data_IF_354939231191
#
_entry.id   IF_354939231191
#
_cell.length_a   1.000
_cell.length_b   1.000
_cell.length_c   1.000
_cell.angle_alpha   90.00
_cell.angle_beta   90.00
_cell.angle_gamma   90.00
#
_symmetry.space_group_name_H-M   'P 1'
#
loop_
_entity.id
_entity.type
_entity.pdbx_description
1 polymer ?
#
# COMPACT_ATOMS: atom_id res chain seq x y z
N UNK A 1 -20.66 -14.60 -8.97
CA UNK A 1 -19.91 -14.30 -7.88
C UNK A 1 -19.00 -13.34 -8.20
N UNK A 2 -19.24 -12.41 -8.19
CA UNK A 2 -18.18 -11.56 -8.29
C UNK A 2 -17.09 -11.40 -7.38
N UNK A 3 -15.88 -11.38 -7.59
CA UNK A 3 -14.66 -11.58 -7.43
C UNK A 3 -14.57 -10.38 -5.80
N UNK A 4 -14.55 -10.03 -5.26
CA UNK A 4 -14.19 -8.89 -4.03
C UNK A 4 -13.41 -7.95 -4.36
N UNK A 5 -14.24 -6.61 -4.73
CA UNK A 5 -12.68 -5.54 -5.37
C UNK A 5 -11.74 -5.33 -4.54
N UNK A 6 -10.49 -5.72 -5.58
CA UNK A 6 -9.47 -5.16 -4.87
C UNK A 6 -9.03 -3.07 -5.11
N UNK A 7 -10.07 -2.62 -4.48
CA UNK A 7 -9.76 -0.92 -4.58
C UNK A 7 -9.81 -0.58 -3.09
N UNK A 8 -9.81 0.85 -3.27
CA UNK A 8 -9.05 1.03 -2.18
C UNK A 8 -10.18 1.65 -1.35
N UNK A 9 -11.23 1.92 -1.05
CA UNK A 9 -12.24 1.49 -0.38
C UNK A 9 -12.36 0.44 0.28
N UNK A 10 -12.43 -0.97 -0.70
CA UNK A 10 -12.32 -1.66 0.14
C UNK A 10 -10.77 -2.32 1.31
N UNK A 11 -9.84 -1.70 0.96
CA UNK A 11 -8.82 -2.04 1.43
C UNK A 11 -9.19 -0.95 2.90
N UNK A 12 -9.52 0.03 2.47
CA UNK A 12 -10.04 0.81 3.75
C UNK A 12 -10.91 0.48 5.06
N UNK A 13 -11.76 -0.77 4.29
CA UNK A 13 -12.60 -1.19 5.23
C UNK A 13 -11.63 -2.20 6.01
N UNK A 14 -11.22 -2.70 5.41
CA UNK A 14 -10.07 -3.82 6.20
C UNK A 14 -9.35 -3.36 7.05
N UNK A 15 -8.43 -2.35 6.59
CA UNK A 15 -7.79 -1.51 7.81
C UNK A 15 -8.42 -1.15 9.55
N UNK A 16 -9.91 -0.33 8.47
CA UNK A 16 -10.43 -0.15 10.06
C UNK A 16 -11.44 -1.36 11.21
N UNK A 17 -11.63 -2.46 10.17
CA UNK A 17 -12.15 -3.39 10.74
C UNK A 17 -11.37 -3.99 11.86
N UNK A 18 -9.77 -4.05 11.45
CA UNK A 18 -8.48 -4.34 12.45
C UNK A 18 -8.50 -3.31 13.30
N UNK A 19 -8.54 -2.14 13.45
CA UNK A 19 -8.28 -0.86 14.30
C UNK A 19 -9.67 -1.26 15.45
N UNK A 20 -10.55 -1.73 14.70
CA UNK A 20 -11.64 -1.52 15.77
C UNK A 20 -11.54 -2.80 16.25
N UNK A 21 -10.55 -3.96 16.14
CA UNK A 21 -10.71 -5.33 16.54
C UNK A 21 -11.88 -6.10 16.23
N UNK A 22 -12.76 -6.12 15.37
CA UNK A 22 -13.31 -6.60 14.55
C UNK A 22 -13.30 -7.37 13.79
N UNK A 23 -11.92 -7.78 13.42
CA UNK A 23 -11.23 -8.77 12.64
C UNK A 23 -10.04 -9.06 13.40
N UNK A 24 -9.77 -10.28 13.06
CA UNK A 24 -8.03 -10.64 13.84
C UNK A 24 -7.06 -10.14 12.79
N UNK A 25 -5.61 -9.76 13.14
CA UNK A 25 -4.44 -9.57 12.29
C UNK A 25 -4.73 -10.73 11.18
N UNK A 26 -4.37 -11.78 11.44
CA UNK A 26 -4.28 -13.07 10.47
C UNK A 26 -5.14 -12.68 9.30
N UNK A 27 -6.51 -12.43 9.78
CA UNK A 27 -7.60 -12.93 8.97
C UNK A 27 -7.16 -11.27 7.78
N UNK A 28 -6.84 -10.65 8.12
CA UNK A 28 -6.63 -9.02 7.76
C UNK A 28 -5.03 -9.40 7.04
N UNK A 29 -3.65 -9.93 7.26
CA UNK A 29 -2.77 -10.63 6.66
C UNK A 29 -2.94 -11.45 5.25
N UNK A 30 -3.73 -12.77 5.56
CA UNK A 30 -4.31 -13.51 4.36
C UNK A 30 -5.15 -13.25 3.53
N UNK A 31 -6.10 -12.39 3.91
CA UNK A 31 -6.79 -11.34 2.70
C UNK A 31 -5.54 -10.41 2.26
N UNK A 32 -5.11 -9.64 2.56
CA UNK A 32 -4.21 -8.66 1.76
C UNK A 32 -3.12 -10.01 0.89
N UNK A 33 -2.83 -10.41 1.47
CA UNK A 33 -1.71 -11.35 0.71
C UNK A 33 -2.87 -12.23 -0.71
N UNK A 34 -3.44 -12.90 -0.01
CA UNK A 34 -4.62 -13.24 -1.65
C UNK A 34 -4.64 -11.97 -2.52
N UNK A 35 -4.39 -10.96 -2.37
CA UNK A 35 -4.59 -9.86 -3.17
C UNK A 35 -3.24 -9.98 -4.31
N UNK A 36 -2.29 -9.46 -2.65
CA UNK A 36 -0.81 -9.33 -3.72
C UNK A 36 -0.57 -10.66 -4.79
N UNK A 37 -1.04 -12.02 -4.30
CA UNK A 37 -0.91 -12.96 -5.32
C UNK A 37 -1.78 -12.63 -6.08
N UNK A 38 -2.68 -12.16 -6.40
CA UNK A 38 -3.89 -12.14 -7.56
C UNK A 38 -2.73 -11.36 -8.96
N UNK A 39 -2.75 -12.02 -9.64
CA UNK A 39 -1.97 -11.10 -11.39
C UNK A 39 -3.06 -10.15 -12.01
N UNK A 40 -3.31 -9.52 -11.16
CA UNK A 40 -4.49 -8.31 -11.52
C UNK A 40 -3.73 -6.38 -11.12
N UNK A 41 -3.79 -5.88 -11.92
CA UNK A 41 -2.46 -4.70 -12.32
C UNK A 41 -3.80 -3.71 -10.80
N UNK A 42 -3.04 -3.50 -9.42
CA UNK A 42 -3.84 -2.69 -8.86
C UNK A 42 -3.14 -1.47 -9.09
N UNK A 43 -3.71 -0.11 -8.91
CA UNK A 43 -3.22 0.89 -8.75
C UNK A 43 -1.95 0.86 -7.33
N UNK A 44 -0.77 2.01 -7.69
CA UNK A 44 0.30 1.96 -6.72
C UNK A 44 0.18 2.41 -5.76
N UNK A 45 -1.36 2.63 -4.91
CA UNK A 45 -1.59 3.55 -3.88
C UNK A 45 -2.19 2.17 -3.16
N UNK A 46 -2.91 1.58 -4.03
CA UNK A 46 -3.44 0.28 -3.57
C UNK A 46 -2.46 -1.00 -2.91
N UNK A 47 -1.59 -1.36 -3.90
CA UNK A 47 -0.97 -2.16 -4.06
C UNK A 47 0.04 -1.62 -2.28
N UNK A 48 0.77 -0.67 -2.44
CA UNK A 48 1.34 -0.03 -1.27
C UNK A 48 0.71 -0.53 0.23
N UNK A 49 -0.68 -0.20 -0.13
CA UNK A 49 -1.16 -0.24 1.39
C UNK A 49 -1.89 -1.77 1.59
N UNK A 50 -1.87 -2.68 0.57
CA UNK A 50 -1.46 -4.37 1.08
C UNK A 50 -0.26 -4.66 1.42
N UNK A 51 0.75 -4.20 0.74
CA UNK A 51 1.93 -4.66 1.00
C UNK A 51 2.47 -4.23 2.80
N UNK A 52 2.01 -2.93 3.68
CA UNK A 52 1.75 -2.47 4.48
C UNK A 52 0.95 -3.67 5.55
N UNK A 53 -0.01 -4.26 4.95
CA UNK A 53 -1.30 -4.87 5.61
C UNK A 53 -0.21 -6.21 5.93
N UNK A 54 0.19 -6.70 4.93
CA UNK A 54 0.97 -7.97 4.39
C UNK A 54 1.69 -8.23 5.83
N UNK A 55 3.15 -6.67 5.68
CA UNK A 55 4.36 -7.38 6.22
C UNK A 55 3.60 -6.65 7.93
N UNK A 56 2.63 -5.95 8.46
CA UNK A 56 2.09 -6.00 9.82
C UNK A 56 1.96 -7.42 10.17
N UNK A 57 1.71 -8.38 9.31
CA UNK A 57 1.71 -10.04 9.63
C UNK A 57 2.84 -10.90 9.92
N UNK A 58 3.51 -10.46 8.83
CA UNK A 58 5.32 -11.20 8.83
C UNK A 58 6.10 -10.42 9.66
N UNK A 59 5.58 -9.63 10.77
CA UNK A 59 6.73 -9.06 11.79
C UNK A 59 6.05 -9.61 13.35
N UNK A 60 7.08 -11.28 13.36
CA UNK A 60 6.71 -12.06 14.74
C UNK A 60 7.51 -10.83 16.08
N UNK A 61 5.64 -10.32 16.06
CA UNK A 61 6.47 -9.56 17.39
C UNK A 61 5.74 -10.37 19.12
N UNK A 62 6.91 -9.88 20.06
CA UNK A 62 6.36 -10.47 21.28
C UNK A 62 5.15 -9.62 21.59
N UNK A 63 3.75 -10.18 22.22
CA UNK A 63 2.67 -9.53 23.01
C UNK A 63 3.18 -8.43 24.10
N UNK A 64 3.22 -7.10 23.82
CA UNK A 64 2.65 -5.88 24.65
C UNK A 64 1.52 -5.35 24.03
N UNK A 65 -0.20 -5.79 24.00
CA UNK A 65 -1.36 -5.79 23.68
C UNK A 65 -1.99 -4.13 23.51
N UNK A 66 -1.00 -2.97 23.89
CA UNK A 66 -1.22 -1.74 23.92
C UNK A 66 -0.46 -1.36 22.32
N UNK A 67 1.04 -1.68 22.37
CA UNK A 67 1.73 -1.52 21.37
C UNK A 67 1.52 -1.64 20.40
N UNK A 68 0.87 -2.76 19.81
CA UNK A 68 0.24 -2.97 18.30
C UNK A 68 -1.02 -2.35 18.32
N UNK A 69 -1.59 -2.14 18.59
CA UNK A 69 -3.51 -1.02 18.52
C UNK A 69 -2.54 -0.19 17.66
N UNK A 70 -1.84 0.92 18.86
CA UNK A 70 -1.16 2.45 18.44
C UNK A 70 -0.58 2.38 16.74
N UNK A 71 0.42 1.07 16.65
CA UNK A 71 1.01 1.06 15.71
C UNK A 71 0.28 0.87 14.22
N UNK A 72 -0.73 0.07 14.16
CA UNK A 72 -1.66 -0.34 13.02
C UNK A 72 -2.48 0.82 13.23
N UNK A 73 -2.56 2.11 14.07
CA UNK A 73 -3.29 3.00 13.60
C UNK A 73 -2.42 4.01 12.96
N UNK A 74 -0.86 4.29 13.32
CA UNK A 74 0.14 4.99 12.80
C UNK A 74 0.10 4.72 11.16
N UNK A 75 0.10 3.36 10.69
CA UNK A 75 0.73 2.98 9.78
C UNK A 75 -1.16 2.92 8.57
N UNK A 76 -1.81 2.99 9.24
CA UNK A 76 -3.08 3.45 8.54
C UNK A 76 -3.33 4.66 8.21
N UNK A 77 -2.69 5.59 9.02
CA UNK A 77 -3.12 6.60 8.50
C UNK A 77 -2.11 6.87 7.94
N UNK A 78 -0.92 6.95 7.87
CA UNK A 78 0.15 7.73 6.71
C UNK A 78 -0.32 7.12 5.60
N UNK A 79 -1.17 5.52 5.49
CA UNK A 79 -1.21 5.43 4.28
C UNK A 79 -2.38 6.29 3.70
N UNK A 80 -3.67 6.64 4.70
CA UNK A 80 -4.45 7.59 4.20
C UNK A 80 -3.93 9.06 4.03
N UNK A 81 -2.59 9.42 4.59
CA UNK A 81 -2.34 10.89 3.92
C UNK A 81 -2.15 10.15 2.31
N UNK A 82 -0.71 9.19 2.09
CA UNK A 82 -0.68 8.90 0.67
C UNK A 82 -1.98 8.54 -0.04
N UNK A 83 -3.18 8.48 0.38
CA UNK A 83 -4.76 8.03 -0.55
C UNK A 83 -5.06 9.41 -0.40
N UNK A 84 -4.75 10.33 0.21
CA UNK A 84 -5.21 11.93 0.16
C UNK A 84 -4.39 12.52 -1.10
N UNK A 85 -3.31 12.39 -0.81
CA UNK A 85 -2.58 13.17 -1.40
C UNK A 85 -2.58 12.90 -2.97
N UNK A 86 -2.51 10.95 -3.38
CA UNK A 86 -3.25 11.01 -4.47
C UNK A 86 -4.55 11.49 -5.39
N UNK A 87 -5.54 11.30 -4.09
CA UNK A 87 -7.00 12.15 -4.45
C UNK A 87 -6.92 12.92 -4.75
N UNK A 88 -5.99 14.17 -4.23
CA UNK A 88 -5.88 15.81 -4.34
C UNK A 88 -5.61 16.07 -5.76
N UNK A 89 -4.48 15.33 -6.49
CA UNK A 89 -3.46 15.34 -7.60
C UNK A 89 -3.15 13.85 -7.88
N UNK A 90 -3.44 13.26 -8.35
CA UNK A 90 -3.39 11.98 -9.06
C UNK A 90 -1.92 12.28 -10.64
N UNK A 91 -1.89 13.52 -10.72
CA UNK A 91 -1.04 13.45 -11.91
C UNK A 91 0.57 14.12 -10.88
N UNK A 92 0.53 14.94 -10.12
CA UNK A 92 1.84 15.17 -9.64
C UNK A 92 1.93 14.18 -8.76
N UNK A 93 1.35 13.15 -8.04
CA UNK A 93 1.80 11.75 -7.27
C UNK A 93 2.35 10.85 -8.45
N UNK A 94 1.78 10.75 -9.89
CA UNK A 94 2.48 9.73 -10.67
C UNK A 94 3.71 10.08 -10.93
N UNK A 95 3.63 11.51 -11.02
CA UNK A 95 5.32 12.42 -11.40
C UNK A 95 6.30 12.02 -10.21
N UNK A 96 6.03 12.75 -9.09
CA UNK A 96 6.29 12.20 -8.30
C UNK A 96 7.07 10.56 -7.45
N UNK A 97 5.75 9.90 -7.97
CA UNK A 97 6.64 8.17 -7.76
C UNK A 97 7.81 7.71 -8.93
N UNK A 98 7.43 8.03 -10.03
CA UNK A 98 7.68 8.07 -11.31
C UNK A 98 9.24 7.95 -11.33
N UNK A 99 9.69 9.84 -10.38
CA UNK A 99 10.83 10.21 -9.62
C UNK A 99 11.98 9.26 -9.20
N UNK A 100 10.65 9.11 -8.23
CA UNK A 100 11.47 8.36 -7.10
C UNK A 100 11.79 6.39 -7.29
N UNK A 101 10.97 6.54 -8.21
CA UNK A 101 11.39 4.56 -8.49
C UNK A 101 12.39 5.11 -9.91
N UNK A 102 12.71 6.32 -10.81
CA UNK A 102 13.76 6.17 -11.19
C UNK A 102 14.84 6.32 -10.65
N UNK A 103 14.93 7.20 -9.29
CA UNK A 103 16.53 7.43 -8.33
C UNK A 103 16.81 6.20 -7.70
N UNK A 104 15.59 5.53 -7.52
CA UNK A 104 16.29 4.13 -6.83
C UNK A 104 16.78 3.11 -8.21
N UNK A 105 17.02 3.49 -9.03
CA UNK A 105 17.81 2.49 -9.72
C UNK A 105 18.84 2.46 -10.45
N UNK A 106 19.74 1.41 -10.48
CA UNK A 106 20.85 1.80 -11.15
C UNK A 106 21.11 2.52 -12.17
N UNK A 107 22.79 3.41 -12.03
CA UNK A 107 22.91 4.72 -12.87
C UNK A 107 22.30 4.26 -14.65
N UNK A 108 22.93 2.91 -14.73
CA UNK A 108 22.89 2.36 -16.34
C UNK A 108 21.42 2.27 -16.76
N UNK A 109 20.43 2.11 -15.98
CA UNK A 109 18.80 2.25 -16.01
C UNK A 109 18.22 3.39 -16.15
N UNK A 110 18.86 4.37 -14.98
CA UNK A 110 18.19 5.47 -15.19
C UNK A 110 17.51 6.49 -16.10
N UNK A 111 18.70 6.91 -17.12
CA UNK A 111 17.50 7.67 -18.71
C UNK A 111 16.94 6.74 -18.84
N UNK A 112 17.05 5.12 -19.30
CA UNK A 112 16.45 4.62 -20.28
C UNK A 112 14.59 4.59 -19.35
N UNK A 113 14.55 4.20 -18.13
CA UNK A 113 13.58 4.72 -17.07
C UNK A 113 12.73 5.98 -17.31
N UNK A 114 13.84 7.26 -17.06
CA UNK A 114 13.24 8.02 -16.94
C UNK A 114 12.28 8.97 -18.04
N UNK A 115 13.04 8.42 -19.73
CA UNK A 115 12.68 8.66 -20.86
C UNK A 115 11.13 7.74 -21.44
N UNK A 116 10.77 6.69 -20.49
CA UNK A 116 9.70 5.93 -20.74
C UNK A 116 8.22 6.23 -20.01
N UNK A 117 9.10 7.33 -18.43
CA UNK A 117 8.41 7.66 -17.95
C UNK A 117 7.62 9.23 -18.09
N UNK A 118 8.39 9.65 -19.23
CA UNK A 118 8.63 10.90 -19.55
C UNK A 118 8.75 12.10 -18.76
N UNK A 119 9.62 11.65 -18.38
CA UNK A 119 10.95 12.89 -17.26
C UNK A 119 11.73 13.31 -17.66
N UNK A 120 12.14 13.13 -19.07
CA UNK A 120 13.15 13.93 -20.18
C UNK A 120 12.64 14.67 -20.90
N UNK A 121 12.48 16.13 -20.96
CA UNK A 121 11.98 17.42 -22.24
C UNK A 121 13.16 16.98 -23.63
#
# INVERSE_FOLDING_TARGET
MTEPDTTRPALRGWWQALIDGTIERERAVDWAQQRLSTDSWVDEVTHQGLQILNDYGQQRWTIASGLDHDRVFLEYWDWMETVQQFEDDPAAWNRAYARRFVSGLPAHLRERAAASFGLID
#
